data_IF_648385300557
#
_entry.id   IF_648385300557
#
_cell.length_a   1.000
_cell.length_b   1.000
_cell.length_c   1.000
_cell.angle_alpha   90.00
_cell.angle_beta   90.00
_cell.angle_gamma   90.00
#
_symmetry.space_group_name_H-M   'P 1'
#
loop_
_entity.id
_entity.type
_entity.pdbx_description
1 polymer ?
#
# COMPACT_ATOMS: atom_id res chain seq x y z
N UNK A 1 22.55 24.78 6.60
CA UNK A 1 21.50 25.32 5.16
C UNK A 1 20.56 24.92 5.84
N UNK A 2 19.23 25.04 6.01
CA UNK A 2 18.31 24.69 6.18
C UNK A 2 17.41 23.96 4.93
N UNK A 3 17.09 22.88 4.62
CA UNK A 3 16.43 22.80 3.36
C UNK A 3 15.00 22.67 3.61
N UNK A 4 14.13 23.83 2.62
CA UNK A 4 12.84 24.23 2.83
C UNK A 4 11.85 23.04 2.65
N UNK A 5 11.51 22.35 3.13
CA UNK A 5 10.61 21.46 3.01
C UNK A 5 9.27 21.88 1.51
N UNK A 6 9.67 21.33 0.45
CA UNK A 6 8.65 21.57 -0.96
C UNK A 6 7.35 21.43 -0.34
N UNK A 7 6.45 22.33 0.26
CA UNK A 7 5.41 22.58 0.23
C UNK A 7 4.44 21.92 -1.41
N UNK A 8 4.85 21.53 -2.01
CA UNK A 8 4.42 20.47 -3.15
C UNK A 8 3.11 19.57 -2.80
N UNK A 9 2.33 19.37 -3.93
CA UNK A 9 1.56 18.02 -3.55
C UNK A 9 2.25 16.63 -3.40
N UNK A 10 3.14 16.48 -3.60
CA UNK A 10 4.22 15.54 -3.20
C UNK A 10 4.76 15.61 -2.10
N UNK A 11 5.53 16.49 -1.20
CA UNK A 11 5.32 17.26 0.21
C UNK A 11 4.18 16.89 1.17
N UNK A 12 2.80 17.02 0.70
CA UNK A 12 1.92 16.69 1.53
C UNK A 12 1.56 15.37 1.49
N UNK A 13 1.88 14.71 0.37
CA UNK A 13 1.97 13.41 0.54
C UNK A 13 2.65 12.42 1.36
N UNK A 14 4.05 13.03 1.38
CA UNK A 14 5.07 12.52 2.32
C UNK A 14 4.80 12.77 3.86
N UNK A 15 4.36 13.93 4.41
CA UNK A 15 3.97 14.12 5.42
C UNK A 15 2.47 12.95 5.85
N UNK A 16 2.07 13.11 5.09
CA UNK A 16 0.52 12.04 5.18
C UNK A 16 1.25 10.76 5.85
N UNK A 17 2.21 10.07 4.80
CA UNK A 17 2.76 8.79 4.74
C UNK A 17 3.62 8.53 6.22
N UNK A 18 4.08 9.39 6.63
CA UNK A 18 5.17 9.73 7.70
C UNK A 18 4.97 10.59 9.13
N UNK A 19 3.70 10.80 8.94
CA UNK A 19 3.47 11.65 10.35
C UNK A 19 1.74 10.99 10.73
N UNK A 20 1.00 11.21 9.63
CA UNK A 20 -0.47 10.89 10.21
C UNK A 20 -0.79 9.33 10.45
N UNK A 21 -1.73 10.14 11.75
CA UNK A 21 -2.71 8.98 12.64
C UNK A 21 -3.57 8.32 12.29
N UNK A 22 -4.17 8.88 10.87
CA UNK A 22 -5.39 8.95 10.12
C UNK A 22 -5.83 10.77 10.15
N UNK A 23 -6.19 10.97 9.01
CA UNK A 23 -6.98 11.72 8.65
C UNK A 23 -8.78 11.94 8.41
N UNK A 24 -9.18 12.83 9.03
CA UNK A 24 -10.70 12.65 8.80
C UNK A 24 -11.20 13.39 7.63
N UNK A 25 -12.13 12.49 6.67
CA UNK A 25 -12.92 13.62 5.92
C UNK A 25 -13.48 14.83 6.74
N UNK A 26 -13.96 16.27 5.88
CA UNK A 26 -14.28 16.71 6.09
C UNK A 26 -15.82 16.75 6.00
N UNK A 27 -17.09 17.59 6.83
CA UNK A 27 -18.01 17.73 7.02
C UNK A 27 -18.95 17.21 5.97
N UNK A 28 -19.66 16.74 5.57
CA UNK A 28 -20.18 16.29 4.42
C UNK A 28 -19.61 16.03 2.34
N UNK A 29 -18.41 15.41 2.88
CA UNK A 29 -18.05 14.48 2.27
C UNK A 29 -18.62 13.65 1.89
N UNK A 30 -18.58 13.67 0.19
CA UNK A 30 -18.77 12.76 -0.54
C UNK A 30 -17.95 11.68 -0.95
N UNK A 31 -18.56 10.06 -0.31
CA UNK A 31 -17.59 9.42 -0.77
C UNK A 31 -17.59 8.82 -2.49
N UNK A 32 -16.86 9.58 -2.88
CA UNK A 32 -16.72 9.19 -4.41
C UNK A 32 -15.10 9.71 -4.82
N UNK A 33 -14.50 8.67 -4.02
CA UNK A 33 -13.16 8.65 -4.38
C UNK A 33 -12.76 7.55 -5.23
N UNK A 34 -13.77 6.37 -5.97
CA UNK A 34 -13.44 5.81 -6.73
C UNK A 34 -13.73 6.40 -8.24
N UNK A 35 -14.97 7.24 -8.08
CA UNK A 35 -15.38 8.40 -9.88
C UNK A 35 -13.99 9.14 -9.58
N UNK A 36 -13.29 9.76 -8.59
CA UNK A 36 -12.18 10.79 -8.82
C UNK A 36 -11.16 10.05 -9.07
N UNK A 37 -10.59 9.00 -8.91
CA UNK A 37 -9.90 7.95 -9.50
C UNK A 37 -9.68 7.38 -10.76
N UNK A 38 -11.04 7.80 -11.22
CA UNK A 38 -11.37 6.90 -12.76
C UNK A 38 -10.73 7.38 -13.76
N UNK A 39 -9.57 6.35 -14.51
CA UNK A 39 -8.74 6.94 -15.83
C UNK A 39 -7.21 7.01 -14.88
N UNK A 40 -6.87 7.40 -13.97
CA UNK A 40 -6.06 7.59 -13.44
C UNK A 40 -4.64 6.82 -13.38
N UNK A 41 -4.99 5.67 -13.98
CA UNK A 41 -3.69 4.33 -14.15
C UNK A 41 -3.63 4.35 -15.87
N UNK A 42 -4.73 4.80 -16.52
CA UNK A 42 -4.49 5.30 -18.14
C UNK A 42 -3.83 6.32 -18.25
N UNK A 43 -3.73 7.24 -17.81
CA UNK A 43 -2.91 8.53 -17.44
C UNK A 43 -1.83 8.71 -17.21
N UNK A 44 -1.67 8.22 -16.00
CA UNK A 44 -0.16 8.14 -15.09
C UNK A 44 0.38 6.66 -14.59
N UNK A 45 0.29 5.49 -15.46
CA UNK A 45 -0.02 4.54 -14.78
C UNK A 45 -0.43 4.13 -13.73
N UNK A 46 0.03 2.82 -12.73
CA UNK A 46 -0.30 1.88 -11.99
C UNK A 46 0.96 2.80 -11.10
N UNK A 47 0.38 2.46 -9.71
CA UNK A 47 1.09 2.46 -8.79
C UNK A 47 1.95 2.23 -8.75
N UNK A 48 3.70 2.62 -8.54
CA UNK A 48 4.78 1.57 -8.42
C UNK A 48 5.53 1.66 -6.79
N UNK A 49 6.04 -0.05 -6.43
CA UNK A 49 6.35 0.58 -5.09
C UNK A 49 7.61 1.80 -4.98
N UNK A 50 7.95 2.02 -3.76
CA UNK A 50 9.41 3.01 -3.88
C UNK A 50 10.00 2.19 -4.50
N UNK A 51 11.54 2.97 -3.74
CA UNK A 51 12.79 1.98 -4.18
C UNK A 51 13.32 1.11 -3.23
N UNK A 52 12.84 1.22 -1.59
CA UNK A 52 12.65 0.12 -0.63
C UNK A 52 11.88 -0.97 -0.52
N UNK A 53 11.15 -1.26 -1.58
CA UNK A 53 10.07 -2.25 -1.87
C UNK A 53 8.71 -1.58 -1.15
N UNK A 54 8.42 -0.52 -0.67
CA UNK A 54 7.44 -0.35 0.29
C UNK A 54 6.08 -0.01 -0.85
N UNK A 55 5.15 -0.82 -0.79
CA UNK A 55 4.17 0.02 -1.44
C UNK A 55 3.31 0.50 -0.26
N UNK A 56 2.77 1.75 -0.83
CA UNK A 56 1.84 2.84 -0.33
C UNK A 56 0.51 2.93 -0.41
N UNK A 57 -0.48 2.70 0.27
CA UNK A 57 -1.28 2.36 0.22
C UNK A 57 -2.79 3.50 1.14
N UNK A 58 -3.26 4.38 0.65
CA UNK A 58 -4.23 5.39 1.52
C UNK A 58 -5.65 4.32 2.10
N UNK A 59 -6.02 4.37 3.11
CA UNK A 59 -6.86 3.40 3.10
C UNK A 59 -8.20 4.07 3.62
N UNK A 60 -9.21 4.04 2.95
CA UNK A 60 -10.61 5.00 3.18
C UNK A 60 -11.49 4.25 4.07
N UNK A 61 -11.31 4.63 5.54
CA UNK A 61 -12.04 3.80 6.27
C UNK A 61 -13.55 4.61 6.63
N UNK A 62 -14.78 3.89 5.89
CA UNK A 62 -16.01 4.47 6.03
C UNK A 62 -17.09 4.27 7.48
N UNK A 63 -16.56 3.26 7.50
CA UNK A 63 -17.16 3.25 8.77
C UNK A 63 -16.70 2.44 10.06
N UNK A 64 -16.84 2.01 10.77
CA UNK A 64 -16.38 1.29 12.42
C UNK A 64 -15.95 0.09 12.09
N UNK A 65 -16.84 -0.52 11.24
CA UNK A 65 -15.87 -2.16 11.06
C UNK A 65 -15.32 -2.36 9.81
N UNK A 66 -14.77 -0.67 9.58
CA UNK A 66 -13.80 -0.68 8.41
C UNK A 66 -12.13 -0.91 8.92
N UNK A 67 -11.89 -1.27 10.27
CA UNK A 67 -10.74 -0.95 10.63
C UNK A 67 -9.89 -1.92 10.54
N UNK A 68 -8.64 -1.75 11.57
CA UNK A 68 -7.74 -2.32 11.43
C UNK A 68 -7.70 -3.65 12.64
N UNK A 69 -6.53 -4.56 12.81
CA UNK A 69 -5.27 -4.59 11.74
C UNK A 69 -5.54 -5.07 10.60
N UNK A 70 -5.24 -4.37 9.57
CA UNK A 70 -5.10 -4.91 8.02
C UNK A 70 -4.28 -6.14 8.26
N UNK A 71 -4.94 -6.97 6.99
CA UNK A 71 -3.90 -7.99 6.72
C UNK A 71 -3.45 -8.02 5.26
N UNK A 72 -2.69 -8.17 4.37
CA UNK A 72 -2.29 -8.01 2.78
C UNK A 72 -1.26 -8.86 2.42
N UNK A 73 -2.61 -9.86 1.34
CA UNK A 73 -1.49 -10.54 0.72
C UNK A 73 -1.65 -10.34 -0.80
N UNK A 74 -0.12 -10.53 -1.25
CA UNK A 74 0.15 -10.22 -2.89
C UNK A 74 0.06 -11.12 -4.04
N UNK A 75 -0.63 -11.09 -4.84
CA UNK A 75 -0.35 -11.95 -6.25
C UNK A 75 0.52 -11.28 -7.31
N UNK A 76 1.76 -11.87 -7.08
CA UNK A 76 2.62 -11.23 -7.98
C UNK A 76 2.29 -12.09 -9.79
N UNK A 77 1.69 -13.00 -10.12
CA UNK A 77 1.31 -13.50 -11.23
C UNK A 77 0.14 -13.63 -11.94
N UNK A 78 -1.04 -13.85 -11.34
CA UNK A 78 -2.78 -14.53 -11.65
C UNK A 78 -2.75 -12.77 -12.01
N UNK A 79 -2.74 -12.09 -11.88
CA UNK A 79 -3.33 -10.40 -12.31
C UNK A 79 -4.75 -10.74 -11.40
N UNK A 80 -5.16 -11.41 -10.09
CA UNK A 80 -5.73 -11.58 -8.94
C UNK A 80 -6.84 -12.56 -9.44
N UNK A 81 -6.63 -13.57 -10.07
CA UNK A 81 -7.54 -14.76 -10.61
C UNK A 81 -7.64 -15.55 -9.86
N UNK A 82 -6.40 -15.95 -9.35
CA UNK A 82 -5.87 -17.39 -8.58
C UNK A 82 -5.79 -16.92 -7.40
N UNK A 83 -6.80 -17.06 -6.21
CA UNK A 83 -6.85 -17.63 -4.47
C UNK A 83 -5.52 -17.88 -4.49
N UNK A 84 -4.70 -18.94 -4.86
CA UNK A 84 -3.33 -19.77 -4.57
C UNK A 84 -2.19 -18.80 -5.09
N UNK A 85 -2.38 -17.99 -5.65
CA UNK A 85 -1.27 -16.98 -6.24
C UNK A 85 -1.14 -15.97 -4.84
N UNK A 86 -1.70 -15.57 -4.15
CA UNK A 86 -1.83 -14.66 -3.27
C UNK A 86 -0.61 -14.96 -2.03
N UNK A 87 0.06 -14.24 -1.78
CA UNK A 87 1.10 -14.45 -0.64
C UNK A 87 1.24 -13.12 0.43
N UNK A 88 1.47 -13.88 1.65
CA UNK A 88 1.11 -12.35 2.80
C UNK A 88 2.55 -11.70 2.88
N UNK A 89 2.27 -10.41 2.74
CA UNK A 89 2.98 -9.62 3.04
C UNK A 89 2.97 -8.42 4.52
N UNK A 90 4.02 -8.10 4.92
CA UNK A 90 3.98 -7.42 6.05
C UNK A 90 3.41 -6.30 5.69
N UNK A 91 2.86 -5.88 6.58
CA UNK A 91 1.78 -4.16 7.13
C UNK A 91 2.90 -3.92 8.03
N UNK A 92 3.75 -2.83 7.31
CA UNK A 92 4.87 -2.28 8.42
C UNK A 92 4.49 -0.77 9.15
N UNK A 93 2.86 -0.50 8.32
CA UNK A 93 2.08 1.39 8.95
C UNK A 93 0.48 0.14 8.97
N UNK A 94 0.55 0.19 9.77
CA UNK A 94 -1.00 -0.42 9.70
C UNK A 94 -2.19 0.74 10.80
N UNK A 95 -3.56 0.36 10.03
CA UNK A 95 -4.46 1.12 11.02
C UNK A 95 -4.97 0.95 12.38
N UNK A 96 -5.86 1.84 13.09
CA UNK A 96 -5.96 1.46 14.29
C UNK A 96 -7.03 0.39 14.27
N UNK A 97 -7.36 -0.30 15.53
CA UNK A 97 -8.53 -1.25 15.81
C UNK A 97 -8.24 -2.43 16.36
N UNK A 98 -8.81 -2.79 16.63
CA UNK A 98 -9.22 -4.84 17.05
C UNK A 98 -10.27 -5.27 16.39
N UNK A 99 -9.63 -6.25 15.93
CA UNK A 99 -10.31 -7.04 15.12
C UNK A 99 -11.58 -6.29 13.91
N UNK A 100 -10.98 -5.45 13.14
CA UNK A 100 -11.50 -4.71 12.43
C UNK A 100 -12.71 -4.05 12.96
N UNK A 101 -12.26 -3.29 14.08
CA UNK A 101 -13.64 -2.12 15.01
C UNK A 101 -12.42 -1.13 15.64
N UNK A 102 -13.22 -0.23 15.27
CA UNK A 102 -12.70 1.19 15.89
C UNK A 102 -13.56 2.18 15.96
N UNK A 103 -13.72 3.35 16.76
CA UNK A 103 -14.23 4.22 17.08
C UNK A 103 -14.61 5.33 16.46
N UNK A 104 -13.69 5.23 14.89
CA UNK A 104 -13.90 6.36 13.54
C UNK A 104 -14.08 5.62 12.51
N UNK A 105 -14.42 7.08 11.57
CA UNK A 105 -15.31 6.83 10.27
C UNK A 105 -14.84 7.90 9.58
N UNK A 106 -15.19 7.99 8.30
CA UNK A 106 -15.34 8.69 7.18
C UNK A 106 -13.39 9.36 7.35
N UNK A 107 -12.46 8.64 7.41
CA UNK A 107 -10.90 8.53 7.64
C UNK A 107 -9.78 7.95 6.71
N UNK A 108 -9.05 8.75 6.18
CA UNK A 108 -8.11 8.28 5.35
C UNK A 108 -6.60 7.82 6.47
N UNK A 109 -6.30 6.81 6.29
CA UNK A 109 -4.78 6.51 6.87
C UNK A 109 -3.92 5.85 6.20
N UNK A 110 -2.94 6.47 6.76
CA UNK A 110 -1.71 5.40 5.95
C UNK A 110 -1.65 4.08 5.81
N UNK A 111 -0.90 3.23 4.38
CA UNK A 111 -0.68 2.08 4.98
C UNK A 111 0.24 2.03 4.42
N UNK A 112 1.21 1.44 4.51
CA UNK A 112 2.42 0.92 4.22
C UNK A 112 2.88 -0.73 4.33
N UNK A 113 2.65 -1.42 3.40
CA UNK A 113 3.11 -3.03 2.80
C UNK A 113 4.45 -3.17 2.42
N UNK A 114 5.35 -3.64 3.21
CA UNK A 114 6.94 -4.16 2.64
C UNK A 114 6.44 -5.56 1.39
N UNK A 115 7.03 -5.30 0.26
CA UNK A 115 6.55 -6.14 -0.92
C UNK A 115 7.62 -7.43 -0.62
N UNK A 116 7.76 -8.82 -0.36
CA UNK A 116 8.85 -9.62 -0.69
C UNK A 116 9.65 -9.39 -1.47
N UNK A 117 11.11 -9.16 -1.05
CA UNK A 117 11.91 -9.50 -2.37
C UNK A 117 12.19 -10.19 -2.90
N UNK A 118 12.80 -10.26 -4.03
CA UNK A 118 12.77 -11.32 -5.21
C UNK A 118 11.80 -11.77 -5.43
N UNK A 119 10.14 -11.33 -5.23
CA UNK A 119 9.14 -11.69 -6.11
C UNK A 119 8.96 -10.45 -6.68
N UNK A 120 8.44 -10.75 -8.50
CA UNK A 120 8.42 -9.75 -9.32
C UNK A 120 7.32 -10.04 -9.23
N UNK A 121 6.20 -8.66 -9.84
CA UNK A 121 5.30 -8.42 -10.78
C UNK A 121 5.04 -9.11 -12.24
N UNK A 122 4.72 -10.41 -12.37
CA UNK A 122 4.95 -11.16 -13.47
C UNK A 122 3.23 -10.90 -14.37
N UNK A 123 2.30 -10.74 -13.21
CA UNK A 123 1.21 -10.66 -13.94
C UNK A 123 0.18 -9.65 -14.93
N UNK A 124 -0.32 -9.84 -15.56
CA UNK A 124 -0.87 -9.56 -16.91
C UNK A 124 -2.57 -9.33 -16.81
N UNK A 125 -3.15 -7.77 -16.36
CA UNK A 125 -4.35 -7.41 -16.21
C UNK A 125 -4.54 -6.21 -17.49
N UNK A 126 -5.59 -6.41 -18.13
CA UNK A 126 -6.10 -5.38 -19.17
C UNK A 126 -5.38 -5.02 -20.36
N UNK A 127 -4.02 -6.03 -20.46
CA UNK A 127 -3.44 -5.66 -21.52
C UNK A 127 -2.27 -5.48 -21.00
N UNK A 128 -2.17 -4.90 -19.73
CA UNK A 128 -0.99 -4.61 -18.68
C UNK A 128 0.01 -5.15 -18.40
N UNK A 129 1.51 -5.52 -18.62
CA UNK A 129 2.21 -7.17 -18.18
C UNK A 129 2.90 -6.36 -16.57
N UNK A 130 3.44 -7.11 -15.92
CA UNK A 130 4.41 -6.75 -14.84
C UNK A 130 3.38 -6.37 -13.52
N UNK A 131 2.19 -6.47 -13.69
CA UNK A 131 1.31 -5.89 -12.58
C UNK A 131 0.80 -7.07 -11.58
N UNK A 132 1.36 -6.76 -10.21
CA UNK A 132 0.34 -7.42 -8.88
C UNK A 132 -0.78 -6.65 -8.55
N UNK A 133 -1.35 -7.98 -7.69
CA UNK A 133 -2.33 -7.06 -7.15
C UNK A 133 -2.30 -7.27 -5.57
N UNK A 134 -2.44 -6.65 -4.52
CA UNK A 134 -2.42 -6.69 -3.38
C UNK A 134 -4.01 -6.76 -2.69
N UNK A 135 -4.28 -7.41 -1.84
CA UNK A 135 -5.41 -7.48 -1.63
C UNK A 135 -5.76 -7.40 -0.20
N UNK A 136 -6.00 -6.10 -0.16
CA UNK A 136 -5.87 -5.72 1.42
C UNK A 136 -7.61 -5.78 2.29
N UNK A 137 -7.38 -6.69 3.15
CA UNK A 137 -8.79 -6.97 4.39
C UNK A 137 -8.25 -6.93 5.60
N UNK A 138 -9.18 -6.80 6.72
CA UNK A 138 -9.61 -7.08 8.29
C UNK A 138 -10.16 -8.24 8.35
N UNK A 139 -10.52 -8.58 9.81
CA UNK A 139 -10.85 -9.69 10.54
C UNK A 139 -12.44 -9.36 11.00
N UNK A 140 -13.17 -8.16 10.80
CA UNK A 140 -14.21 -8.33 11.45
C UNK A 140 -15.71 -9.21 10.93
N UNK A 141 -16.63 -9.45 11.73
CA UNK A 141 -16.87 -10.63 11.94
C UNK A 141 -18.34 -10.59 10.92
N UNK A 142 -18.37 -9.31 10.31
CA UNK A 142 -19.99 -8.98 9.74
C UNK A 142 -19.42 -9.63 7.77
N UNK A 143 -17.65 -9.52 7.71
CA UNK A 143 -17.08 -9.76 7.11
C UNK A 143 -16.00 -8.92 6.71
N UNK A 144 -14.73 -9.68 6.08
CA UNK A 144 -13.51 -9.17 6.23
C UNK A 144 -13.38 -8.00 5.08
N UNK A 145 -13.55 -6.66 5.50
CA UNK A 145 -13.54 -5.25 4.53
C UNK A 145 -12.38 -4.95 4.37
N UNK A 146 -12.44 -4.29 2.63
CA UNK A 146 -11.49 -4.18 2.20
C UNK A 146 -11.39 -3.45 0.81
N UNK A 147 -10.18 -4.12 0.29
CA UNK A 147 -10.37 -3.73 -1.16
C UNK A 147 -8.96 -4.22 -1.96
N UNK A 148 -8.73 -3.96 -3.25
CA UNK A 148 -7.47 -4.19 -3.73
C UNK A 148 -6.96 -3.27 -4.92
N UNK A 149 -5.61 -3.39 -4.38
CA UNK A 149 -4.59 -2.25 -5.50
C UNK A 149 -3.89 -2.99 -6.35
N UNK A 150 -4.23 -2.58 -8.02
CA UNK A 150 -2.72 -2.93 -8.73
C UNK A 150 -2.00 -2.17 -8.98
N UNK A 151 -0.71 -2.65 -9.15
CA UNK A 151 0.70 -2.33 -8.93
C UNK A 151 1.65 -2.66 -9.46
N UNK A 152 2.82 -1.85 -9.58
CA UNK A 152 4.01 -2.46 -10.43
C UNK A 152 4.83 -2.16 -9.66
N UNK A 153 6.09 -3.45 -9.69
CA UNK A 153 7.11 -3.11 -9.27
C UNK A 153 8.22 -2.38 -9.27
N UNK A 154 9.26 -1.75 -8.68
CA UNK A 154 10.21 -1.03 -9.25
C UNK A 154 11.35 -1.68 -9.35
N UNK A 155 11.91 -1.97 -9.74
CA UNK A 155 12.82 -3.15 -11.06
C UNK A 155 14.37 -3.31 -9.84
N UNK A 156 14.42 -1.62 -8.78
CA UNK A 156 15.77 -1.86 -8.54
C UNK A 156 15.20 -2.55 -6.72
N UNK A 157 14.42 -2.42 -6.26
CA UNK A 157 13.87 -2.91 -5.31
C UNK A 157 13.69 -4.50 -5.03
N UNK A 158 12.74 -4.89 -6.66
CA UNK A 158 12.87 -6.20 -6.98
C UNK A 158 14.17 -7.60 -6.77
N UNK A 159 14.95 -6.49 -6.94
CA UNK A 159 16.48 -7.38 -7.07
C UNK A 159 17.26 -7.49 -5.39
N UNK A 160 16.47 -6.70 -4.36
CA UNK A 160 16.82 -6.82 -3.01
C UNK A 160 17.66 -6.23 -2.88
N UNK A 161 18.62 -5.57 -1.77
CA UNK A 161 19.47 -4.81 -1.48
C UNK A 161 20.50 -6.00 -1.63
N UNK A 162 21.69 -5.55 -2.53
CA UNK A 162 22.63 -6.18 -2.13
C UNK A 162 23.43 -5.56 -0.94
N UNK A 163 24.03 -7.50 -0.29
CA UNK A 163 24.66 -7.17 0.81
C UNK A 163 25.74 -5.96 0.99
N UNK A 164 25.62 -5.13 1.22
CA UNK A 164 26.87 -4.04 1.49
C UNK A 164 28.12 -4.59 1.80
N UNK A 165 29.12 -4.86 1.04
CA UNK A 165 30.38 -5.88 0.95
C UNK A 165 31.06 -4.72 1.86
N UNK A 166 31.07 -4.30 3.10
CA UNK A 166 31.73 -3.42 4.38
C UNK A 166 31.41 -4.21 5.59
N UNK A 167 31.15 -5.19 5.60
CA UNK A 167 32.56 -6.13 6.97
C UNK A 167 33.20 -7.10 7.18
N UNK A 168 34.10 -6.89 6.74
CA UNK A 168 34.75 -7.95 6.52
C UNK A 168 36.54 -8.10 6.62
N UNK A 169 36.96 -6.93 7.66
CA UNK A 169 38.09 -6.58 8.23
C UNK A 169 37.92 -7.12 9.29
N UNK A 170 37.96 -7.89 10.65
CA UNK A 170 39.91 -7.89 10.85
C UNK A 170 39.50 -9.68 11.17
N UNK A 171 40.93 -10.40 10.92
CA UNK A 171 41.22 -11.33 11.48
C UNK A 171 41.40 -10.42 12.43
N UNK A 172 41.98 -11.13 13.93
CA UNK A 172 42.92 -10.87 15.38
C UNK A 172 43.17 -12.18 15.33
#
# INVERSE_FOLDING_TARGET
MALGAEHGVNGLLDDFFQTAKGVPSPRGYIEDGVQNSTGVGAKLGLPTTASDGTLKLIYHQVNEDGAGPLLVDIDFTSGGTDPKAFKSAEVVQNIIGVLGFSTVSSTDFPVVVKVPAGQVCTGKVAGVSGVCIARVRNSATAGPFGGAAAFTHNREAAKGKKASAKFRHRRI
#
